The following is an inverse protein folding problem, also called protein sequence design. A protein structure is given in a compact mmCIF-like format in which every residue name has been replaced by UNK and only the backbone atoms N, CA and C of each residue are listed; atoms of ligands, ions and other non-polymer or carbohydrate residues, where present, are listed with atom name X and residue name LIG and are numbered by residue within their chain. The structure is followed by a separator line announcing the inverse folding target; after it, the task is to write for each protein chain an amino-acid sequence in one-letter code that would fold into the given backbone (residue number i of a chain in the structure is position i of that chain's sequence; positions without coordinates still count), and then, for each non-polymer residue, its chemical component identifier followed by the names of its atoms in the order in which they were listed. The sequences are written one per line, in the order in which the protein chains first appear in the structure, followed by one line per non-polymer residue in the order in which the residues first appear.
data_IF_959129532018
#
_entry.id   IF_959129532018
#
_cell.length_a   1.000
_cell.length_b   1.000
_cell.length_c   1.000
_cell.angle_alpha   90.00
_cell.angle_beta   90.00
_cell.angle_gamma   90.00
#
_symmetry.space_group_name_H-M   'P 1'
#
loop_
_entity.id
_entity.type
_entity.pdbx_description
1 polymer ?
#
# COMPACT_ATOMS: atom_id res chain seq x y z
N UNK A 1 -77.83 75.96 3.74
CA UNK A 1 -76.31 76.00 2.92
C UNK A 1 -75.23 76.47 3.70
N UNK A 2 -74.73 77.20 4.58
CA UNK A 2 -73.70 77.12 5.45
C UNK A 2 -73.33 76.50 6.47
N UNK A 3 -74.08 75.27 7.00
CA UNK A 3 -73.72 74.27 7.88
C UNK A 3 -72.84 73.17 6.83
N UNK A 4 -73.75 73.08 5.83
CA UNK A 4 -72.67 71.78 4.32
C UNK A 4 -71.35 72.56 4.19
N UNK A 5 -71.66 73.72 3.63
CA UNK A 5 -70.26 74.82 3.63
C UNK A 5 -69.18 74.29 4.78
N UNK A 6 -69.38 74.59 5.60
CA UNK A 6 -68.73 74.46 6.99
C UNK A 6 -68.18 72.91 6.94
N UNK A 7 -69.15 71.56 6.93
CA UNK A 7 -67.99 70.50 7.42
C UNK A 7 -67.59 69.76 6.26
N UNK A 8 -67.52 70.55 4.92
CA UNK A 8 -66.72 70.60 3.82
C UNK A 8 -65.50 70.61 4.13
N UNK A 9 -65.21 72.15 4.02
CA UNK A 9 -64.47 73.01 4.70
C UNK A 9 -63.35 72.11 6.20
N UNK A 10 -63.93 71.43 7.11
CA UNK A 10 -63.32 71.17 8.25
C UNK A 10 -63.33 69.51 7.50
N UNK A 11 -64.12 68.89 6.89
CA UNK A 11 -63.08 67.36 6.38
C UNK A 11 -61.79 67.58 5.68
N UNK A 12 -62.03 68.58 4.47
CA UNK A 12 -60.90 68.91 3.77
C UNK A 12 -59.48 69.29 4.92
N UNK A 13 -59.78 70.33 5.54
CA UNK A 13 -58.78 70.47 6.34
C UNK A 13 -58.28 69.02 7.13
N UNK A 14 -58.85 68.23 7.77
CA UNK A 14 -58.74 67.41 8.27
C UNK A 14 -57.85 66.26 7.83
N UNK A 15 -58.47 66.60 5.91
CA UNK A 15 -57.81 65.36 5.29
C UNK A 15 -56.55 65.98 4.74
N UNK A 16 -56.29 67.17 4.45
CA UNK A 16 -55.32 67.87 4.14
C UNK A 16 -54.21 67.57 5.45
N UNK A 17 -54.42 67.57 6.82
CA UNK A 17 -53.71 67.17 8.46
C UNK A 17 -53.03 66.10 7.85
N UNK A 18 -54.15 64.97 8.05
CA UNK A 18 -53.95 63.29 7.64
C UNK A 18 -52.63 63.14 6.73
N UNK A 19 -52.44 64.06 5.85
CA UNK A 19 -51.77 63.64 4.32
C UNK A 19 -50.60 63.96 4.89
N UNK A 20 -50.21 65.02 5.15
CA UNK A 20 -49.07 65.31 5.76
C UNK A 20 -48.45 64.82 7.04
N UNK A 21 -49.46 64.13 7.92
CA UNK A 21 -48.90 63.73 9.14
C UNK A 21 -48.56 62.00 8.22
N UNK A 22 -49.18 61.76 7.40
CA UNK A 22 -48.84 60.23 6.69
C UNK A 22 -47.59 60.70 5.80
N UNK A 23 -46.80 62.04 5.35
CA UNK A 23 -46.18 61.93 4.63
C UNK A 23 -44.67 61.68 5.45
N UNK A 24 -45.19 63.04 6.39
CA UNK A 24 -43.78 62.82 7.91
C UNK A 24 -43.44 61.67 8.50
N UNK A 25 -44.51 60.57 8.65
CA UNK A 25 -43.93 59.20 8.86
C UNK A 25 -43.32 58.60 7.96
N UNK A 26 -43.73 58.54 6.61
CA UNK A 26 -42.87 58.00 5.64
C UNK A 26 -41.82 58.35 5.83
N UNK A 27 -41.43 59.79 5.40
CA UNK A 27 -40.14 60.52 5.26
C UNK A 27 -38.95 59.78 6.56
N UNK A 28 -39.94 59.71 8.16
CA UNK A 28 -39.18 59.61 9.25
C UNK A 28 -38.57 58.06 9.19
N UNK A 29 -39.45 57.09 8.05
CA UNK A 29 -39.20 55.77 8.08
C UNK A 29 -38.14 55.84 7.15
N UNK A 30 -38.22 56.26 5.93
CA UNK A 30 -36.96 56.07 4.98
C UNK A 30 -35.63 56.96 5.43
N UNK A 31 -35.99 57.70 6.16
CA UNK A 31 -34.75 58.47 6.49
C UNK A 31 -33.91 57.34 7.52
N UNK A 32 -34.58 56.52 8.49
CA UNK A 32 -33.87 55.62 9.57
C UNK A 32 -33.50 54.17 8.25
N UNK A 33 -34.15 53.70 7.55
CA UNK A 33 -33.81 52.56 6.61
C UNK A 33 -32.37 53.26 5.63
N UNK A 34 -32.14 54.56 5.29
CA UNK A 34 -31.40 54.99 4.62
C UNK A 34 -29.78 55.12 5.77
N UNK A 35 -30.17 55.85 6.95
CA UNK A 35 -29.10 55.66 8.46
C UNK A 35 -28.72 54.34 8.71
N UNK A 36 -29.35 52.89 8.48
CA UNK A 36 -29.27 51.66 8.85
C UNK A 36 -28.04 51.43 7.65
N UNK A 37 -28.68 51.06 6.59
CA UNK A 37 -28.11 50.72 5.35
C UNK A 37 -26.75 51.17 4.88
N UNK A 38 -26.68 52.28 5.09
CA UNK A 38 -25.73 53.44 4.54
C UNK A 38 -24.26 52.66 5.37
N UNK A 39 -24.28 52.32 6.84
CA UNK A 39 -23.09 51.97 7.31
C UNK A 39 -22.53 50.78 7.04
N UNK A 40 -23.69 50.07 6.48
CA UNK A 40 -23.58 48.24 6.46
C UNK A 40 -23.13 48.15 4.79
N UNK A 41 -23.62 49.22 3.97
CA UNK A 41 -22.82 49.07 2.47
C UNK A 41 -21.24 49.56 2.54
N UNK A 42 -21.20 50.60 3.74
CA UNK A 42 -19.40 51.06 3.71
C UNK A 42 -19.06 49.92 4.63
N UNK A 43 -18.98 48.91 5.21
CA UNK A 43 -18.60 48.52 6.06
C UNK A 43 -18.32 47.16 5.24
N UNK A 44 -19.43 46.59 4.75
CA UNK A 44 -19.75 45.39 3.22
C UNK A 44 -18.35 46.07 1.97
N UNK A 45 -18.20 46.93 1.73
CA UNK A 45 -17.24 47.47 0.88
C UNK A 45 -15.49 47.29 1.13
N UNK A 46 -15.55 47.76 2.84
CA UNK A 46 -14.67 47.81 3.48
C UNK A 46 -14.02 46.12 3.53
N UNK A 47 -14.93 45.36 3.74
CA UNK A 47 -14.22 44.13 3.79
C UNK A 47 -14.29 43.15 2.45
N UNK A 48 -15.17 43.93 1.58
CA UNK A 48 -14.67 43.37 0.35
C UNK A 48 -13.27 43.73 -0.29
N UNK A 49 -12.63 45.16 -0.33
CA UNK A 49 -11.46 45.17 -0.09
C UNK A 49 -10.51 44.94 0.55
N UNK A 50 -10.40 44.32 1.76
CA UNK A 50 -9.54 43.69 2.66
C UNK A 50 -9.38 42.70 2.21
N UNK A 51 -10.55 41.72 1.64
CA UNK A 51 -10.31 40.70 0.79
C UNK A 51 -9.35 40.48 -0.11
N UNK A 52 -9.86 41.06 -1.00
CA UNK A 52 -8.84 41.43 -2.44
C UNK A 52 -7.66 42.11 -2.19
N UNK A 53 -7.25 42.60 -0.92
CA UNK A 53 -6.30 42.90 -0.88
C UNK A 53 -5.27 41.83 -0.11
N UNK A 54 -5.51 41.11 0.62
CA UNK A 54 -4.98 39.70 1.09
C UNK A 54 -5.12 38.54 -0.11
N UNK A 55 -5.68 38.54 -0.95
CA UNK A 55 -5.86 37.58 -2.11
C UNK A 55 -4.80 38.17 -2.91
N UNK A 56 -4.16 39.49 -2.62
CA UNK A 56 -3.60 39.81 -3.74
C UNK A 56 -1.74 39.27 -3.49
N UNK A 57 -2.21 39.71 -1.83
CA UNK A 57 -0.93 39.57 -1.18
C UNK A 57 -0.44 38.05 -1.28
N UNK A 58 -1.27 37.31 -0.64
CA UNK A 58 -1.27 35.54 -1.36
C UNK A 58 -0.88 35.18 -2.26
N UNK A 59 -1.36 35.68 -3.42
CA UNK A 59 -0.62 35.66 -5.02
C UNK A 59 0.56 35.59 -5.01
N UNK A 60 0.81 37.01 -4.40
CA UNK A 60 2.69 37.58 -4.22
C UNK A 60 3.46 36.81 -3.54
N UNK A 61 2.89 36.31 -2.52
CA UNK A 61 3.95 35.24 -1.43
C UNK A 61 3.94 34.28 -2.43
N UNK A 62 3.07 33.49 -3.07
CA UNK A 62 2.96 32.29 -3.56
C UNK A 62 4.29 32.30 -4.85
N UNK A 63 4.31 33.58 -5.44
CA UNK A 63 5.06 33.70 -6.61
C UNK A 63 6.54 33.94 -6.41
N UNK A 64 6.58 34.61 -5.34
CA UNK A 64 7.70 34.63 -4.27
C UNK A 64 9.08 33.69 -4.22
N UNK A 65 7.63 32.55 -3.47
CA UNK A 65 8.36 31.25 -3.03
C UNK A 65 8.54 29.94 -3.81
N UNK A 66 7.77 29.97 -4.98
CA UNK A 66 8.02 29.58 -6.39
C UNK A 66 9.59 30.05 -6.93
N UNK A 67 9.44 31.38 -7.55
CA UNK A 67 10.54 31.61 -7.68
C UNK A 67 11.96 31.32 -7.13
N UNK A 68 11.45 31.73 -6.01
CA UNK A 68 13.10 30.77 -4.51
C UNK A 68 13.30 29.70 -5.17
N UNK A 69 12.31 28.22 -4.80
CA UNK A 69 12.42 27.48 -5.03
C UNK A 69 12.91 26.54 -6.19
N UNK A 70 12.57 28.01 -7.40
CA UNK A 70 12.97 27.41 -8.80
C UNK A 70 14.67 27.68 -9.02
N UNK A 71 15.33 28.85 -8.76
CA UNK A 71 16.64 29.26 -8.07
C UNK A 71 17.15 27.83 -7.42
N UNK A 72 16.54 27.72 -6.34
CA UNK A 72 17.15 26.89 -5.63
C UNK A 72 17.31 25.34 -6.31
N UNK A 73 16.28 24.96 -7.76
CA UNK A 73 16.47 23.69 -8.51
C UNK A 73 17.52 24.13 -9.25
N UNK A 74 17.51 24.87 -9.92
CA UNK A 74 18.34 25.56 -10.71
C UNK A 74 19.73 25.20 -10.34
N UNK A 75 20.16 25.72 -9.31
CA UNK A 75 21.29 25.58 -8.42
C UNK A 75 21.82 24.39 -8.03
N UNK A 76 20.80 23.28 -7.78
CA UNK A 76 21.02 21.83 -7.31
C UNK A 76 21.16 21.56 -8.62
N UNK A 77 21.06 21.54 -9.72
CA UNK A 77 20.82 20.73 -10.96
C UNK A 77 22.34 21.18 -11.51
N UNK A 78 22.96 22.45 -11.44
CA UNK A 78 24.32 22.70 -12.03
C UNK A 78 25.09 22.24 -11.06
N UNK A 79 24.98 22.12 -9.66
CA UNK A 79 25.93 21.37 -9.02
C UNK A 79 26.34 19.95 -9.08
N UNK A 80 25.00 19.57 -9.77
CA UNK A 80 25.00 17.95 -10.07
C UNK A 80 26.03 17.75 -11.56
N UNK A 81 25.11 18.55 -12.16
CA UNK A 81 26.31 18.49 -14.03
C UNK A 81 27.67 18.99 -13.78
N UNK A 82 27.88 20.25 -12.64
CA UNK A 82 29.39 19.97 -12.41
C UNK A 82 30.39 18.94 -11.94
N UNK A 83 29.82 17.77 -10.68
CA UNK A 83 30.33 16.96 -10.33
C UNK A 83 30.45 15.74 -11.12
N UNK A 84 29.51 15.66 -11.81
CA UNK A 84 28.85 15.03 -13.19
C UNK A 84 30.37 14.91 -13.89
N UNK A 85 30.73 16.38 -14.44
CA UNK A 85 31.48 16.48 -15.46
C UNK A 85 33.00 16.12 -14.29
N UNK A 86 33.18 16.80 -13.35
CA UNK A 86 34.37 16.41 -12.34
C UNK A 86 34.65 15.21 -12.56
N UNK A 87 33.37 13.98 -11.68
CA UNK A 87 33.56 12.69 -12.28
C UNK A 87 33.93 11.81 -13.15
N UNK A 88 33.88 12.23 -14.81
CA UNK A 88 34.04 12.20 -15.81
C UNK A 88 35.36 12.64 -16.12
N UNK A 89 35.82 13.59 -15.62
CA UNK A 89 37.27 14.03 -15.92
C UNK A 89 38.25 13.32 -15.05
N UNK A 90 37.59 12.93 -14.08
CA UNK A 90 38.84 11.62 -12.82
C UNK A 90 38.69 10.67 -13.36
N UNK A 91 37.42 9.70 -14.21
CA UNK A 91 37.46 8.33 -14.72
C UNK A 91 38.45 8.64 -15.84
N UNK A 92 38.11 9.58 -16.97
CA UNK A 92 39.22 9.53 -17.92
C UNK A 92 40.51 9.78 -17.97
N UNK A 93 40.88 10.74 -16.56
CA UNK A 93 42.18 10.99 -16.29
C UNK A 93 42.87 9.13 -15.26
N UNK A 94 41.92 8.21 -14.98
CA UNK A 94 42.10 7.21 -14.53
C UNK A 94 42.46 6.51 -15.09
N UNK A 95 41.68 5.95 -16.19
CA UNK A 95 41.09 5.21 -17.85
C UNK A 95 42.89 5.84 -18.24
N UNK A 96 43.11 6.68 -18.74
CA UNK A 96 44.44 7.60 -19.07
C UNK A 96 45.51 6.62 -17.81
N UNK A 97 45.66 7.06 -17.41
CA UNK A 97 46.56 6.92 -16.23
C UNK A 97 47.05 5.09 -16.21
N UNK A 98 45.68 4.65 -16.33
CA UNK A 98 45.60 2.75 -16.23
C UNK A 98 46.35 2.56 -17.56
N UNK A 99 46.27 3.20 -18.39
CA UNK A 99 46.71 2.55 -19.63
C UNK A 99 48.48 2.82 -20.21
N UNK A 100 48.51 4.48 -19.64
CA UNK A 100 49.88 4.68 -19.73
C UNK A 100 50.37 3.60 -18.58
N UNK A 101 49.94 3.22 -17.66
CA UNK A 101 50.73 1.82 -17.05
C UNK A 101 50.83 0.60 -17.22
N UNK A 102 50.34 0.22 -18.53
CA UNK A 102 50.13 -0.75 -18.98
C UNK A 102 51.02 -0.27 -20.35
N UNK A 103 51.31 0.83 -20.91
CA UNK A 103 52.10 0.20 -22.13
C UNK A 103 53.61 0.34 -21.29
N UNK A 104 53.64 1.02 -20.16
CA UNK A 104 55.15 1.05 -19.30
C UNK A 104 55.41 -0.13 -19.10
N UNK A 105 54.33 -1.01 -18.68
CA UNK A 105 54.66 -2.22 -18.53
C UNK A 105 55.20 -3.48 -19.36
N UNK A 106 54.79 -2.78 -20.31
CA UNK A 106 54.67 -3.82 -22.02
C UNK A 106 53.57 -4.17 -22.54
N UNK A 107 52.70 -4.32 -21.59
CA UNK A 107 51.27 -5.16 -21.92
C UNK A 107 50.40 -4.48 -22.98
N UNK A 108 51.43 -3.31 -23.31
CA UNK A 108 50.36 -2.38 -24.48
C UNK A 108 51.59 -2.00 -25.36
N UNK A 109 51.71 -2.47 -26.95
CA UNK A 109 52.74 -1.87 -27.89
C UNK A 109 52.36 -1.02 -28.61
N UNK A 110 52.60 -0.01 -28.79
CA UNK A 110 52.02 0.56 -30.06
C UNK A 110 52.54 0.41 -31.39
N UNK A 111 51.71 -0.11 -31.92
CA UNK A 111 52.45 -0.50 -33.64
C UNK A 111 51.95 1.02 -34.00
N UNK A 112 53.14 1.24 -34.78
CA UNK A 112 54.15 2.75 -35.34
C UNK A 112 53.63 1.75 -37.28
N UNK A 113 51.95 2.44 -37.54
CA UNK A 113 51.38 2.82 -38.98
C UNK A 113 51.88 4.01 -39.47
N UNK A 114 53.00 4.39 -39.72
CA UNK A 114 53.43 6.09 -40.34
C UNK A 114 53.67 6.66 -39.04
N UNK A 115 53.44 8.20 -38.97
CA UNK A 115 53.55 9.14 -38.09
C UNK A 115 52.30 9.82 -37.26
N UNK A 116 51.18 8.75 -36.92
CA UNK A 116 50.23 8.83 -36.14
C UNK A 116 50.05 7.73 -35.60
N UNK A 117 49.52 7.82 -34.32
CA UNK A 117 48.95 6.98 -33.72
C UNK A 117 47.94 6.49 -33.84
N UNK A 118 47.63 5.07 -34.43
CA UNK A 118 46.28 4.64 -34.28
C UNK A 118 46.12 3.37 -33.42
N UNK A 119 45.22 3.40 -32.52
CA UNK A 119 44.92 1.90 -31.77
C UNK A 119 43.99 1.50 -32.89
N UNK A 120 44.76 -0.32 -32.97
CA UNK A 120 43.25 -0.84 -33.99
C UNK A 120 42.92 -1.76 -32.69
N UNK A 121 41.27 -2.25 -33.41
CA UNK A 121 40.29 -2.51 -32.67
C UNK A 121 41.19 -3.77 -32.16
N UNK A 122 41.04 -4.39 -30.74
CA UNK A 122 41.59 -5.94 -30.19
C UNK A 122 40.54 -7.15 -31.18
N UNK A 123 41.42 -7.66 -31.99
CA UNK A 123 40.83 -8.76 -31.54
C UNK A 123 40.72 -9.90 -30.18
N UNK A 124 39.47 -10.22 -29.62
CA UNK A 124 39.39 -10.67 -28.72
C UNK A 124 40.20 -12.11 -28.28
N UNK A 125 40.68 -12.49 -28.72
CA UNK A 125 42.10 -13.60 -29.14
C UNK A 125 43.43 -13.51 -28.18
N UNK A 126 43.65 -12.06 -28.01
CA UNK A 126 45.05 -11.35 -27.12
C UNK A 126 45.09 -11.57 -25.84
N UNK A 127 43.63 -11.74 -25.64
CA UNK A 127 43.76 -11.81 -23.54
C UNK A 127 44.28 -12.90 -23.22
N UNK A 128 45.29 -13.13 -22.68
CA UNK A 128 45.65 -14.51 -22.19
C UNK A 128 45.07 -13.91 -20.44
N UNK A 129 44.47 -14.97 -19.94
CA UNK A 129 43.81 -15.86 -18.85
C UNK A 129 44.21 -14.62 -17.64
N UNK A 130 45.21 -14.04 -17.38
CA UNK A 130 45.60 -13.55 -16.05
C UNK A 130 45.55 -11.86 -15.85
N UNK A 131 44.60 -11.03 -16.39
CA UNK A 131 44.61 -9.94 -16.36
C UNK A 131 43.22 -9.61 -15.88
N UNK A 132 42.69 -9.60 -14.30
CA UNK A 132 41.15 -9.54 -13.76
C UNK A 132 40.80 -7.81 -14.16
N UNK A 133 40.34 -8.39 -15.09
CA UNK A 133 39.18 -7.09 -15.84
C UNK A 133 38.90 -6.82 -14.47
N UNK A 134 38.42 -4.95 -14.12
CA UNK A 134 37.74 -4.68 -13.12
C UNK A 134 36.46 -5.31 -13.87
N UNK A 135 35.77 -6.40 -13.19
CA UNK A 135 33.98 -6.58 -13.31
C UNK A 135 33.11 -5.97 -13.14
N UNK A 136 33.01 -5.66 -14.14
CA UNK A 136 31.25 -4.34 -14.05
C UNK A 136 30.88 -5.23 -13.03
N UNK A 137 29.70 -4.27 -11.79
CA UNK A 137 29.21 -5.16 -11.18
C UNK A 137 27.85 -6.41 -11.67
N UNK A 138 28.00 -7.29 -11.08
CA UNK A 138 27.39 -8.57 -11.85
C UNK A 138 26.06 -8.40 -12.35
N UNK A 139 25.30 -7.59 -13.14
CA UNK A 139 24.15 -7.40 -13.06
C UNK A 139 23.01 -8.88 -12.37
N UNK A 140 22.27 -8.78 -11.83
CA UNK A 140 21.31 -9.59 -11.12
C UNK A 140 20.30 -10.51 -11.94
N UNK A 141 19.99 -11.77 -11.69
CA UNK A 141 18.88 -12.14 -12.60
C UNK A 141 17.81 -12.20 -11.63
N UNK A 142 16.93 -11.84 -11.38
CA UNK A 142 15.61 -12.02 -10.80
C UNK A 142 15.13 -13.12 -10.73
N UNK A 143 15.42 -14.59 -11.20
CA UNK A 143 15.17 -16.00 -10.91
C UNK A 143 16.04 -16.22 -9.89
N UNK A 144 17.27 -15.81 -9.75
CA UNK A 144 18.63 -15.83 -8.44
C UNK A 144 17.92 -15.29 -7.89
N UNK A 145 17.41 -14.43 -7.64
CA UNK A 145 17.05 -13.46 -6.29
C UNK A 145 15.95 -13.97 -5.73
N UNK A 146 14.73 -14.25 -6.76
CA UNK A 146 13.20 -14.92 -6.23
C UNK A 146 13.78 -16.27 -5.82
N UNK A 147 14.26 -17.17 -6.12
CA UNK A 147 14.14 -18.07 -6.19
C UNK A 147 14.90 -18.31 -4.41
N UNK A 148 16.25 -17.78 -4.54
CA UNK A 148 16.76 -17.91 -3.00
C UNK A 148 15.83 -16.75 -2.03
N UNK A 149 15.54 -16.17 -2.00
CA UNK A 149 13.96 -15.44 -0.61
C UNK A 149 13.46 -16.80 -0.51
N UNK A 150 12.22 -16.62 -1.70
CA UNK A 150 11.22 -17.68 -1.76
C UNK A 150 11.87 -19.05 -1.30
N UNK A 151 12.99 -19.52 -1.19
CA UNK A 151 13.37 -21.05 -0.47
C UNK A 151 13.63 -20.67 1.48
N UNK A 152 13.86 -19.15 0.97
CA UNK A 152 13.90 -18.54 2.79
C UNK A 152 12.58 -18.78 3.57
N UNK A 153 13.06 -19.27 5.13
CA UNK A 153 12.02 -19.68 6.44
C UNK A 153 10.94 -18.17 6.02
N UNK A 154 11.06 -17.07 5.79
CA UNK A 154 10.19 -15.75 5.58
C UNK A 154 9.77 -15.40 4.21
N UNK A 155 9.53 -16.74 3.34
CA UNK A 155 9.31 -16.75 2.65
C UNK A 155 9.18 -15.51 1.34
N UNK A 156 9.75 -14.75 1.37
CA UNK A 156 10.36 -13.35 0.46
C UNK A 156 9.64 -12.53 0.69
N UNK A 157 9.98 -11.00 0.69
CA UNK A 157 9.27 -9.68 0.71
C UNK A 157 9.62 -8.83 0.05
N UNK A 158 8.84 -8.70 -1.21
CA UNK A 158 9.03 -7.76 -2.04
C UNK A 158 8.17 -6.72 -2.21
N UNK A 159 8.30 -5.99 -2.85
CA UNK A 159 7.44 -4.59 -3.41
C UNK A 159 8.17 -4.02 -4.84
N UNK A 160 7.40 -4.09 -5.74
CA UNK A 160 7.54 -3.63 -7.17
C UNK A 160 6.60 -2.30 -6.93
N UNK A 161 7.11 -1.53 -7.69
CA UNK A 161 7.31 -0.47 -8.58
C UNK A 161 7.48 0.01 -10.06
N UNK A 162 6.82 0.61 -10.56
CA UNK A 162 6.89 1.25 -11.79
C UNK A 162 4.78 1.46 -12.65
N UNK A 163 5.34 2.04 -13.58
CA UNK A 163 4.43 2.99 -14.69
C UNK A 163 3.53 1.27 -15.58
N UNK A 164 2.11 1.85 -15.76
CA UNK A 164 0.99 1.26 -16.61
C UNK A 164 2.25 0.63 -17.47
N UNK A 165 2.17 -0.64 -18.18
CA UNK A 165 3.20 -1.39 -18.92
C UNK A 165 4.50 -1.45 -18.62
N UNK A 166 5.18 -1.32 -17.67
CA UNK A 166 6.69 -1.40 -17.33
C UNK A 166 6.87 -2.74 -17.43
N UNK A 167 6.08 -3.76 -17.64
CA UNK A 167 6.40 -5.15 -16.92
C UNK A 167 5.81 -5.36 -15.56
N UNK A 168 5.11 -5.25 -14.76
CA UNK A 168 4.80 -5.34 -13.43
C UNK A 168 4.11 -6.34 -12.98
N UNK A 169 2.98 -6.81 -13.71
CA UNK A 169 2.65 -7.81 -14.60
C UNK A 169 2.93 -8.71 -14.99
N UNK A 170 3.52 -8.63 -15.82
CA UNK A 170 4.63 -10.21 -16.28
C UNK A 170 5.67 -10.48 -15.32
N UNK A 171 6.51 -9.50 -14.11
CA UNK A 171 6.79 -9.86 -13.23
C UNK A 171 6.43 -10.83 -11.90
N UNK A 172 5.10 -10.27 -11.80
CA UNK A 172 4.18 -11.28 -11.06
C UNK A 172 3.98 -12.40 -11.25
N UNK A 173 3.81 -12.41 -12.65
CA UNK A 173 3.52 -13.97 -13.02
C UNK A 173 4.58 -15.38 -13.28
N UNK A 174 5.98 -14.09 -13.33
CA UNK A 174 7.19 -15.41 -12.88
C UNK A 174 7.31 -15.81 -11.81
N UNK A 175 7.29 -14.66 -10.83
CA UNK A 175 7.42 -14.76 -9.27
C UNK A 175 5.88 -15.63 -9.04
N UNK A 176 4.79 -16.13 -9.25
CA UNK A 176 4.28 -17.05 -9.32
C UNK A 176 5.07 -18.77 -9.80
N UNK A 177 5.27 -18.72 -10.79
CA UNK A 177 6.08 -19.91 -11.18
C UNK A 177 7.18 -20.47 -10.15
N UNK A 178 8.00 -19.24 -9.62
CA UNK A 178 9.07 -19.44 -8.70
C UNK A 178 8.17 -19.64 -7.45
N UNK A 179 7.01 -18.87 -6.66
CA UNK A 179 6.77 -19.52 -5.72
C UNK A 179 6.25 -20.60 -5.66
N UNK A 180 5.56 -21.20 -6.73
CA UNK A 180 4.83 -22.27 -7.01
C UNK A 180 5.76 -23.72 -6.77
N UNK A 181 7.20 -23.48 -7.23
CA UNK A 181 8.08 -24.02 -7.41
C UNK A 181 8.74 -24.21 -5.99
N UNK A 182 8.92 -22.93 -5.19
CA UNK A 182 9.94 -23.61 -4.08
C UNK A 182 8.84 -22.95 -2.56
N UNK A 183 7.37 -22.23 -2.61
CA UNK A 183 6.77 -22.33 -1.45
C UNK A 183 5.51 -24.05 -1.54
N UNK A 184 5.20 -24.08 -2.64
CA UNK A 184 4.56 -25.28 -2.90
C UNK A 184 4.99 -26.40 -2.97
N UNK A 185 5.74 -26.36 -4.08
CA UNK A 185 6.93 -28.07 -4.31
C UNK A 185 7.45 -28.38 -3.39
N UNK A 186 8.55 -27.16 -2.71
CA UNK A 186 9.41 -28.06 -2.05
C UNK A 186 9.48 -27.72 -0.58
N UNK A 187 8.35 -26.87 -0.46
CA UNK A 187 8.40 -26.51 1.30
C UNK A 187 6.97 -27.26 1.75
N UNK A 188 6.05 -27.43 0.94
CA UNK A 188 4.67 -28.14 1.05
C UNK A 188 3.89 -26.53 1.37
N UNK A 189 3.91 -25.54 1.37
CA UNK A 189 3.40 -24.18 1.82
C UNK A 189 2.27 -23.82 0.30
N UNK A 190 1.94 -22.76 0.64
CA UNK A 190 0.90 -22.03 -0.18
C UNK A 190 1.60 -20.57 -0.64
N UNK A 191 0.38 -20.69 -2.09
CA UNK A 191 0.29 -19.44 -2.74
C UNK A 191 -1.04 -18.72 -2.73
N UNK A 192 -0.89 -17.53 -2.58
CA UNK A 192 -1.98 -16.65 -2.94
C UNK A 192 -1.99 -15.46 -3.54
N UNK A 193 -3.43 -15.14 -4.26
CA UNK A 193 -2.73 -13.92 -5.39
C UNK A 193 -4.34 -13.43 -5.02
N UNK A 194 -3.92 -11.89 -4.72
CA UNK A 194 -4.81 -11.09 -4.56
C UNK A 194 -5.03 -9.91 -5.54
N UNK A 195 -6.43 -10.05 -6.54
CA UNK A 195 -5.97 -9.26 -7.46
C UNK A 195 -7.48 -8.77 -7.99
N UNK A 196 -7.87 -7.63 -7.72
CA UNK A 196 -9.56 -7.15 -7.47
C UNK A 196 -9.77 -7.09 -8.98
N UNK A 197 -9.05 -6.74 -10.07
CA UNK A 197 -9.13 -6.50 -11.20
C UNK A 197 -8.78 -7.60 -12.17
N UNK A 198 -8.42 -8.82 -11.59
CA UNK A 198 -8.21 -9.79 -12.01
C UNK A 198 -9.62 -10.58 -12.99
N UNK A 199 -9.64 -10.97 -13.99
CA UNK A 199 -10.44 -12.04 -15.18
C UNK A 199 -9.47 -13.79 -14.47
N UNK A 200 -10.82 -14.18 -14.56
CA UNK A 200 -10.22 -15.65 -13.46
C UNK A 200 -8.60 -16.48 -14.17
N UNK A 201 -8.91 -16.36 -15.21
CA UNK A 201 -8.20 -16.97 -16.70
C UNK A 201 -6.66 -16.76 -16.40
N UNK A 202 -6.27 -15.40 -15.69
CA UNK A 202 -5.10 -15.01 -16.04
C UNK A 202 -4.02 -15.39 -15.60
N UNK A 203 -4.37 -16.31 -14.10
CA UNK A 203 -3.39 -17.10 -12.99
C UNK A 203 -3.01 -18.48 -13.48
N UNK A 204 -4.42 -18.98 -14.11
CA UNK A 204 -4.40 -20.26 -14.76
C UNK A 204 -5.34 -20.75 -13.33
N UNK A 205 -6.28 -21.83 -13.56
CA UNK A 205 -6.96 -22.50 -13.11
C UNK A 205 -6.85 -23.41 -11.40
N UNK A 206 -5.49 -23.28 -11.31
CA UNK A 206 -5.02 -24.33 -10.15
C UNK A 206 -4.75 -23.20 -8.75
N UNK A 207 -4.87 -21.85 -9.47
CA UNK A 207 -4.06 -20.81 -8.13
C UNK A 207 -5.55 -20.06 -7.52
N UNK A 208 -5.77 -19.65 -5.97
CA UNK A 208 -6.80 -19.02 -5.30
C UNK A 208 -6.40 -17.81 -5.84
N UNK A 209 -7.35 -16.93 -6.48
CA UNK A 209 -7.40 -15.23 -6.77
C UNK A 209 -8.82 -15.08 -6.10
N UNK A 210 -8.43 -14.13 -5.39
CA UNK A 210 -9.22 -13.07 -4.12
C UNK A 210 -9.20 -11.81 -4.16
N UNK A 211 -10.78 -11.97 -4.39
CA UNK A 211 -11.20 -10.43 -4.49
C UNK A 211 -11.72 -9.75 -6.02
N UNK A 212 -11.40 -10.91 -6.91
CA UNK A 212 -11.67 -10.47 -8.65
C UNK A 212 -13.11 -10.26 -8.60
N UNK A 213 -13.48 -9.30 -9.91
CA UNK A 213 -14.42 -8.64 -9.95
C UNK A 213 -14.97 -7.35 -8.68
N UNK A 214 -13.49 -6.86 -8.24
CA UNK A 214 -13.74 -5.86 -7.24
C UNK A 214 -14.34 -5.73 -6.14
N UNK A 215 -14.30 -7.63 -5.54
CA UNK A 215 -14.71 -8.23 -4.28
C UNK A 215 -13.59 -7.92 -3.09
N UNK A 216 -13.54 -6.40 -2.72
CA UNK A 216 -12.81 -6.17 -1.60
C UNK A 216 -13.29 -6.96 -0.23
N UNK A 217 -14.98 -6.62 -0.09
CA UNK A 217 -15.11 -7.76 1.04
C UNK A 217 -14.32 -8.78 1.22
N UNK A 218 -14.33 -10.08 0.21
CA UNK A 218 -13.16 -11.16 0.21
C UNK A 218 -11.85 -10.57 0.74
N UNK A 219 -11.12 -9.70 0.37
CA UNK A 219 -9.87 -9.29 0.39
C UNK A 219 -9.38 -9.03 1.71
N UNK A 220 -10.52 -8.01 2.33
CA UNK A 220 -10.22 -7.64 3.50
C UNK A 220 -10.56 -9.10 4.57
N UNK A 221 -11.61 -9.94 4.48
CA UNK A 221 -11.73 -11.06 5.35
C UNK A 221 -10.52 -11.89 5.02
N UNK A 222 -9.55 -12.12 3.91
CA UNK A 222 -8.48 -12.93 3.98
C UNK A 222 -7.75 -12.16 4.55
N UNK A 223 -7.55 -10.74 4.18
CA UNK A 223 -6.51 -10.39 5.82
C UNK A 223 -6.48 -10.34 7.06
N UNK A 224 -8.16 -10.57 6.87
CA UNK A 224 -8.32 -10.99 8.09
C UNK A 224 -7.86 -12.08 9.00
N UNK A 225 -7.92 -12.96 8.46
CA UNK A 225 -7.64 -14.69 8.10
C UNK A 225 -6.04 -14.65 8.39
N UNK A 226 -4.86 -13.62 7.67
CA UNK A 226 -3.78 -13.78 7.54
C UNK A 226 -3.23 -13.11 9.05
N UNK A 227 -3.93 -11.98 9.19
CA UNK A 227 -3.79 -11.91 10.56
C UNK A 227 -3.56 -12.31 12.02
N UNK A 228 -4.76 -13.09 11.89
CA UNK A 228 -4.84 -14.40 12.97
C UNK A 228 -4.52 -15.16 12.48
N UNK A 229 -3.99 -15.86 11.59
CA UNK A 229 -2.77 -16.92 11.57
C UNK A 229 -1.19 -16.60 12.21
N UNK A 230 -1.07 -15.45 11.62
CA UNK A 230 0.43 -15.17 12.01
C UNK A 230 0.16 -14.68 13.69
N UNK A 231 -0.49 -14.70 14.41
CA UNK A 231 -1.06 -14.59 15.71
C UNK A 231 -0.62 -15.94 16.42
N UNK A 232 -1.40 -16.79 15.53
CA UNK A 232 -1.55 -18.23 16.16
C UNK A 232 -0.11 -18.94 16.05
N UNK A 233 1.04 -18.66 15.04
CA UNK A 233 2.20 -19.19 14.58
C UNK A 233 2.59 -18.33 15.34
N UNK A 234 2.68 -17.06 16.43
CA UNK A 234 3.47 -16.77 17.07
C UNK A 234 3.20 -16.57 18.37
N UNK A 235 1.93 -17.32 18.74
CA UNK A 235 1.49 -18.64 19.79
C UNK A 235 1.87 -19.57 19.76
N UNK A 236 2.44 -20.29 18.76
CA UNK A 236 2.54 -21.74 18.56
C UNK A 236 4.39 -21.30 18.47
N UNK A 237 4.90 -20.50 18.61
CA UNK A 237 6.60 -20.48 19.20
C UNK A 237 7.22 -19.94 17.67
N UNK A 238 6.70 -19.50 16.25
CA UNK A 238 7.29 -19.14 15.09
C UNK A 238 8.20 -17.90 15.60
N UNK A 239 8.31 -17.41 16.64
CA UNK A 239 9.32 -15.98 16.93
C UNK A 239 10.65 -16.33 16.53
N UNK A 240 11.20 -17.68 17.05
CA UNK A 240 12.61 -18.08 16.51
C UNK A 240 12.99 -18.24 15.63
N UNK A 241 14.21 -17.42 15.02
CA UNK A 241 15.01 -17.24 13.31
C UNK A 241 15.02 -18.23 13.12
N UNK A 242 16.11 -18.88 14.10
CA UNK A 242 17.29 -20.10 14.13
C UNK A 242 16.51 -21.82 13.85
N UNK A 243 15.10 -21.77 14.19
CA UNK A 243 14.09 -22.99 14.01
C UNK A 243 13.60 -22.91 12.59
N UNK A 244 13.44 -23.78 11.75
CA UNK A 244 12.10 -24.38 11.07
C UNK A 244 10.93 -23.66 11.60
N UNK A 245 9.70 -23.47 10.86
CA UNK A 245 8.74 -23.60 10.79
C UNK A 245 8.14 -24.98 11.87
N UNK A 246 7.39 -24.84 13.11
CA UNK A 246 6.92 -25.92 13.54
C UNK A 246 6.03 -26.31 13.36
N UNK A 247 5.83 -27.70 13.00
CA UNK A 247 4.71 -28.28 12.43
C UNK A 247 3.53 -27.96 13.37
N UNK A 248 2.10 -27.89 12.88
CA UNK A 248 1.81 -28.14 10.74
C UNK A 248 1.73 -26.63 10.09
N UNK A 249 2.54 -25.59 10.77
CA UNK A 249 2.50 -24.91 10.06
C UNK A 249 4.04 -24.90 8.69
N UNK A 250 3.80 -24.53 7.48
CA UNK A 250 4.20 -24.13 6.81
C UNK A 250 4.25 -22.72 5.85
N UNK A 251 4.95 -22.04 4.98
CA UNK A 251 5.31 -21.24 4.60
C UNK A 251 4.43 -20.94 3.28
N UNK A 252 3.35 -19.31 3.67
CA UNK A 252 2.94 -18.66 2.61
C UNK A 252 3.21 -17.77 2.05
N UNK A 253 2.62 -17.39 0.40
CA UNK A 253 3.13 -16.50 0.13
C UNK A 253 1.66 -15.30 -0.56
N UNK A 254 1.73 -14.40 -0.57
CA UNK A 254 1.06 -13.45 -0.92
C UNK A 254 1.68 -12.74 -2.28
N UNK A 255 0.94 -12.52 -3.25
CA UNK A 255 1.24 -12.09 -4.50
C UNK A 255 -0.12 -10.92 -4.45
N UNK A 256 0.01 -9.60 -4.96
CA UNK A 256 -1.01 -8.67 -4.50
C UNK A 256 -0.41 -7.73 -6.60
N UNK A 257 -1.11 -7.62 -7.26
CA UNK A 257 -1.10 -6.95 -8.51
C UNK A 257 -1.12 -5.73 -8.39
N UNK A 258 -2.33 -5.14 -7.69
CA UNK A 258 -3.31 -3.63 -7.31
C UNK A 258 -2.74 -3.56 -5.92
N UNK A 259 -1.87 -3.24 -4.91
CA UNK A 259 -1.30 -3.27 -3.59
C UNK A 259 -2.14 -1.58 -3.52
N UNK A 260 -2.00 -0.64 -4.51
CA UNK A 260 -2.50 1.04 -3.87
C UNK A 260 -3.58 0.61 -4.05
N UNK A 261 -4.53 0.37 -5.17
CA UNK A 261 -6.07 0.29 -4.98
C UNK A 261 -6.80 -0.20 -4.00
N UNK A 262 -6.18 -1.35 -3.52
CA UNK A 262 -6.76 -2.33 -2.41
C UNK A 262 -6.26 -1.82 -1.61
N UNK A 263 -5.02 -0.81 -0.99
CA UNK A 263 -5.05 -0.28 0.53
C UNK A 263 -5.82 1.25 0.56
N UNK A 264 -6.08 1.82 -0.52
CA UNK A 264 -6.94 3.14 -0.83
C UNK A 264 -8.50 2.85 -0.70
N UNK A 265 -8.50 1.51 -1.33
CA UNK A 265 -10.17 1.01 -0.87
C UNK A 265 -10.52 0.33 0.62
N UNK A 266 -9.69 -0.07 0.87
CA UNK A 266 -9.81 -0.37 2.53
C UNK A 266 -9.91 0.83 3.58
N UNK A 267 -8.88 1.56 3.23
CA UNK A 267 -9.10 2.59 3.88
C UNK A 267 -10.26 4.25 4.13
N UNK A 268 -10.83 4.16 2.53
CA UNK A 268 -12.00 4.72 2.24
C UNK A 268 -12.80 4.12 2.92
N UNK A 269 -12.95 2.88 3.36
CA UNK A 269 -14.07 2.20 3.63
C UNK A 269 -13.68 2.03 5.47
N UNK A 270 -12.63 3.15 5.73
CA UNK A 270 -12.00 2.58 7.51
C UNK A 270 -11.50 0.97 7.98
N UNK A 271 -11.69 0.19 6.94
CA UNK A 271 -11.44 -1.24 7.04
C UNK A 271 -9.70 -0.82 7.32
N UNK A 272 -8.74 -0.95 6.89
CA UNK A 272 -7.49 -0.66 7.28
C UNK A 272 -6.97 0.30 8.30
N UNK A 273 -5.63 -0.40 8.71
CA UNK A 273 -5.19 0.32 10.56
C UNK A 273 -3.68 0.12 10.32
N UNK A 274 -3.17 0.85 11.42
CA UNK A 274 -1.87 1.03 11.52
C UNK A 274 -1.46 -0.42 11.94
N UNK A 275 -2.41 -1.19 12.86
CA UNK A 275 -1.94 -2.67 13.41
C UNK A 275 -1.71 -3.39 11.90
N UNK A 276 -2.79 -3.20 10.87
CA UNK A 276 -3.20 -4.02 9.51
C UNK A 276 -1.76 -3.85 8.75
N UNK A 277 -1.11 -2.43 8.97
CA UNK A 277 0.60 -2.11 8.65
C UNK A 277 1.37 -2.88 9.26
N UNK A 278 1.34 -2.72 10.79
CA UNK A 278 2.81 -3.61 11.62
C UNK A 278 2.68 -5.43 10.98
N UNK A 279 1.43 -5.47 11.14
CA UNK A 279 1.08 -7.00 10.97
C UNK A 279 1.71 -7.77 9.93
N UNK A 280 1.54 -6.70 8.89
CA UNK A 280 1.72 -7.19 7.22
C UNK A 280 3.33 -6.73 6.59
N UNK A 281 3.80 -5.29 7.11
CA UNK A 281 5.08 -5.65 6.88
C UNK A 281 6.39 -5.85 7.91
N UNK A 282 5.67 -6.23 9.45
CA UNK A 282 6.99 -6.47 10.02
C UNK A 282 6.73 -7.64 10.86
N UNK A 283 5.08 -8.09 11.10
CA UNK A 283 5.35 -9.54 11.72
C UNK A 283 4.89 -11.21 11.25
N UNK A 284 4.76 -10.58 9.59
CA UNK A 284 4.55 -11.56 8.78
C UNK A 284 5.74 -12.51 8.92
N UNK A 285 7.29 -11.81 8.85
CA UNK A 285 8.32 -12.18 8.42
C UNK A 285 8.70 -14.13 9.22
N UNK A 286 8.43 -14.00 10.46
CA UNK A 286 9.07 -15.19 11.41
C UNK A 286 7.52 -15.97 11.33
N UNK A 287 6.55 -15.78 11.07
CA UNK A 287 5.48 -16.50 10.95
C UNK A 287 5.28 -17.05 9.89
N UNK A 288 6.34 -17.29 8.99
CA UNK A 288 6.43 -17.51 7.24
C UNK A 288 5.68 -17.25 6.23
N UNK A 289 5.06 -16.00 6.25
CA UNK A 289 4.20 -14.85 5.36
C UNK A 289 4.89 -14.23 4.59
N UNK A 290 5.42 -14.68 3.42
CA UNK A 290 5.75 -13.24 2.92
C UNK A 290 4.77 -12.90 1.79
N UNK A 291 5.57 -12.16 0.73
CA UNK A 291 4.52 -11.42 -0.71
C UNK A 291 5.40 -10.48 -1.30
N UNK A 292 4.66 -10.46 -2.58
CA UNK A 292 5.15 -9.76 -3.32
C UNK A 292 3.71 -8.44 -4.13
N UNK A 293 4.27 -7.35 -3.25
CA UNK A 293 3.33 -6.20 -3.31
C UNK A 293 3.54 -5.35 -4.76
N UNK A 294 2.77 -5.61 -5.69
CA UNK A 294 2.98 -4.60 -6.97
C UNK A 294 1.95 -3.13 -6.59
N UNK A 295 3.07 -2.19 -7.00
CA UNK A 295 2.81 -0.61 -6.65
C UNK A 295 2.84 0.00 -7.89
N UNK A 296 1.99 0.66 -8.05
CA UNK A 296 2.12 2.05 -9.71
C UNK A 296 3.40 3.00 -9.10
N UNK A 297 3.46 3.62 -7.41
CA UNK A 297 3.97 4.73 -7.49
C UNK A 297 4.98 4.27 -6.39
N UNK A 298 6.21 4.29 -6.58
CA UNK A 298 7.33 4.33 -5.31
C UNK A 298 7.13 5.54 -4.05
N UNK A 299 5.89 5.92 -3.86
CA UNK A 299 5.71 7.16 -2.38
C UNK A 299 5.27 6.32 -1.40
N UNK A 300 5.50 6.24 -0.10
CA UNK A 300 5.05 5.93 1.25
C UNK A 300 3.48 5.63 1.57
N UNK A 301 3.20 6.86 0.74
CA UNK A 301 1.70 6.99 1.02
C UNK A 301 0.57 6.05 0.03
N UNK A 302 1.32 5.35 -1.42
CA UNK A 302 0.75 4.42 -2.27
C UNK A 302 0.69 3.37 -1.28
N UNK A 303 1.91 2.89 -0.63
CA UNK A 303 1.72 1.86 0.31
C UNK A 303 1.10 1.66 1.52
N UNK A 304 0.23 2.67 1.83
CA UNK A 304 -0.54 2.85 3.15
C UNK A 304 0.17 3.37 4.13
N UNK A 305 1.34 3.90 4.60
CA UNK A 305 2.30 4.02 4.81
C UNK A 305 2.66 4.98 5.88
N UNK A 306 1.61 6.01 5.62
CA UNK A 306 1.62 7.83 5.93
C UNK A 306 1.97 7.78 7.45
N UNK A 307 3.48 8.04 7.85
CA UNK A 307 3.94 8.69 9.03
C UNK A 307 4.23 7.01 9.78
N UNK A 308 4.57 6.15 8.84
CA UNK A 308 4.85 4.59 9.36
C UNK A 308 5.66 4.25 8.06
N UNK A 309 6.60 5.20 7.50
CA UNK A 309 7.77 5.13 6.20
C UNK A 309 8.56 3.80 7.07
N UNK A 310 9.12 3.76 8.41
CA UNK A 310 10.16 2.60 9.42
C UNK A 310 9.38 1.05 9.09
N UNK A 311 8.33 1.14 8.64
CA UNK A 311 8.13 -0.25 8.70
C UNK A 311 8.35 -1.00 7.48
N UNK A 312 8.60 0.16 6.60
CA UNK A 312 9.66 -0.81 4.92
C UNK A 312 11.14 -1.17 5.47
N UNK A 313 11.50 -1.04 6.51
CA UNK A 313 12.45 -2.10 7.39
C UNK A 313 12.29 -3.51 7.18
N UNK A 314 11.01 -3.84 7.17
CA UNK A 314 10.35 -5.12 6.46
C UNK A 314 10.27 -5.79 5.62
N UNK A 315 10.76 -5.06 4.80
CA UNK A 315 10.61 -5.38 3.47
C UNK A 315 12.02 -5.23 2.86
N UNK A 316 12.34 -7.09 1.93
CA UNK A 316 13.77 -7.57 1.82
C UNK A 316 14.11 -6.53 0.51
N UNK A 317 13.46 -6.69 -0.65
CA UNK A 317 13.45 -6.56 -1.86
C UNK A 317 13.03 -5.21 -2.54
N UNK A 318 12.96 -4.07 -3.02
CA UNK A 318 12.26 -3.40 -3.81
C UNK A 318 12.55 -3.26 -5.16
N UNK A 319 11.66 -3.50 -5.95
CA UNK A 319 12.18 -3.78 -7.54
C UNK A 319 11.42 -2.80 -7.90
N UNK A 320 12.33 -1.78 -8.91
CA UNK A 320 11.61 -0.53 -9.93
C UNK A 320 11.37 -1.27 -11.18
N UNK A 321 10.10 -1.25 -12.17
CA UNK A 321 10.55 -1.31 -13.52
C UNK A 321 10.28 -0.03 -14.39
N UNK A 322 10.82 0.81 -14.96
CA UNK A 322 10.79 1.55 -16.10
C UNK A 322 10.54 1.20 -17.35
N UNK A 323 9.49 2.06 -17.95
CA UNK A 323 9.93 1.70 -19.42
C UNK A 323 9.71 3.26 -19.60
N UNK A 324 11.47 3.15 -20.85
CA UNK A 324 11.67 4.34 -21.50
C UNK A 324 10.46 5.08 -22.92
N UNK A 325 9.94 6.05 -22.41
CA UNK A 325 8.47 6.43 -23.51
C UNK A 325 9.48 6.41 -24.66
N UNK A 326 10.06 7.10 -24.99
CA UNK A 326 10.91 7.28 -26.23
C UNK A 326 11.52 6.05 -26.68
N UNK A 327 12.30 5.32 -26.51
CA UNK A 327 12.35 4.03 -27.04
C UNK A 327 12.24 2.50 -26.36
N UNK A 328 11.06 2.52 -25.75
CA UNK A 328 10.61 1.67 -26.00
C UNK A 328 11.18 0.41 -24.43
N UNK A 329 12.27 0.85 -24.47
CA UNK A 329 13.04 -0.24 -23.91
C UNK A 329 12.72 -0.26 -22.30
N UNK A 330 12.69 -1.71 -21.49
CA UNK A 330 12.50 -1.89 -20.42
C UNK A 330 13.64 -1.70 -19.22
N UNK A 331 13.82 -1.35 -18.30
CA UNK A 331 14.84 -1.51 -17.07
C UNK A 331 14.50 -1.45 -15.57
N UNK A 332 15.05 -2.30 -15.16
CA UNK A 332 14.97 -3.20 -13.62
C UNK A 332 15.66 -2.62 -13.00
N UNK A 333 15.01 -2.24 -11.70
CA UNK A 333 16.71 -2.52 -10.63
C UNK A 333 15.84 -3.33 -9.15
N UNK A 334 17.56 -3.40 -8.56
CA UNK A 334 17.19 -4.18 -7.64
C UNK A 334 17.69 -2.88 -6.05
N UNK A 335 16.90 -2.97 -5.32
CA UNK A 335 17.23 -2.07 -3.67
C UNK A 335 17.19 -2.84 -2.83
N UNK A 336 17.68 -2.43 -1.34
CA UNK A 336 17.73 -3.06 -0.41
C UNK A 336 17.14 -2.58 0.54
N UNK A 337 16.81 -0.95 0.33
CA UNK A 337 15.93 -0.23 1.13
C UNK A 337 14.99 0.68 -0.22
N UNK A 338 13.66 1.49 0.66
CA UNK A 338 13.19 2.13 0.07
C UNK A 338 13.76 3.64 -0.54
N UNK A 339 14.82 3.96 -0.01
CA UNK A 339 15.70 5.11 -0.46
C UNK A 339 16.90 4.63 -0.94
N UNK A 340 17.03 3.62 -1.42
CA UNK A 340 18.48 2.99 -1.94
C UNK A 340 19.58 4.24 -2.56
N UNK A 341 20.67 4.42 -2.43
CA UNK A 341 21.79 4.93 -3.53
C UNK A 341 22.01 3.91 -3.94
N UNK A 342 22.70 2.80 -3.83
CA UNK A 342 23.51 1.79 -4.52
C UNK A 342 22.25 0.65 -4.79
N UNK A 343 21.63 0.44 -5.83
CA UNK A 343 21.14 -0.20 -6.63
C UNK A 343 21.80 -1.36 -7.42
N UNK A 344 21.13 -2.54 -7.91
CA UNK A 344 21.68 -3.48 -8.63
C UNK A 344 21.07 -3.19 -9.63
N UNK A 345 21.63 -3.55 -10.54
CA UNK A 345 21.05 -3.54 -12.58
C UNK A 345 20.30 -5.40 -12.35
N UNK A 346 18.61 -5.34 -12.79
CA UNK A 346 18.22 -6.56 -12.74
C UNK A 346 17.72 -6.87 -14.03
N UNK A 347 18.10 -7.98 -13.81
CA UNK A 347 18.04 -9.22 -15.24
C UNK A 347 16.74 -9.38 -15.44
N UNK A 348 15.50 -9.11 -15.85
CA UNK A 348 14.21 -9.44 -15.64
C UNK A 348 13.74 -10.63 -16.62
N UNK A 349 13.20 -12.01 -16.19
CA UNK A 349 12.89 -13.23 -16.96
C UNK A 349 11.98 -12.63 -18.70
N UNK A 350 11.56 -11.20 -18.84
CA UNK A 350 11.36 -10.79 -20.19
C UNK A 350 9.83 -11.31 -20.30
N UNK A 351 9.29 -11.70 -21.80
CA UNK A 351 8.00 -11.32 -21.50
C UNK A 351 7.68 -12.85 -21.29
N UNK A 352 5.94 -13.03 -20.89
CA UNK A 352 5.62 -14.25 -20.23
C UNK A 352 4.50 -14.51 -21.03
N UNK A 353 4.91 -16.31 -22.01
CA UNK A 353 3.93 -16.62 -22.83
C UNK A 353 2.80 -17.41 -22.60
N UNK A 354 1.84 -17.01 -21.58
CA UNK A 354 0.70 -17.71 -21.30
C UNK A 354 -0.75 -17.07 -21.88
N UNK A 355 -1.34 -17.62 -22.28
CA UNK A 355 -2.90 -16.82 -23.00
C UNK A 355 -3.72 -16.06 -22.25
N UNK A 356 -4.03 -14.65 -22.21
CA UNK A 356 -5.74 -14.31 -22.78
C UNK A 356 -6.35 -14.18 -23.01
N UNK A 357 -7.36 -14.77 -22.71
CA UNK A 357 -9.14 -15.03 -23.04
C UNK A 357 -9.77 -13.91 -21.94
N UNK A 358 -10.92 -13.13 -22.58
CA UNK A 358 -11.67 -12.56 -22.14
C UNK A 358 -13.07 -12.45 -22.85
N UNK A 359 -13.68 -13.14 -22.23
CA UNK A 359 -15.42 -13.01 -22.66
C UNK A 359 -16.23 -12.78 -21.40
N UNK A 360 -17.00 -11.84 -21.87
CA UNK A 360 -18.05 -11.18 -20.93
C UNK A 360 -18.52 -12.43 -20.03
N UNK A 361 -19.52 -13.12 -20.93
CA UNK A 361 -20.03 -14.47 -20.65
C UNK A 361 -19.03 -15.60 -19.53
N UNK A 362 -17.79 -15.16 -20.14
CA UNK A 362 -17.07 -15.92 -18.77
C UNK A 362 -16.88 -15.45 -17.27
N UNK A 363 -17.28 -13.99 -17.10
CA UNK A 363 -16.80 -13.56 -15.91
C UNK A 363 -17.87 -13.26 -15.31
N UNK A 364 -19.25 -13.45 -15.83
CA UNK A 364 -20.83 -12.84 -15.09
C UNK A 364 -20.49 -14.65 -14.67
N UNK A 365 -20.53 -16.25 -14.92
CA UNK A 365 -20.68 -17.26 -15.04
C UNK A 365 -19.42 -17.54 -13.41
N UNK A 366 -18.52 -16.86 -13.00
CA UNK A 366 -17.57 -16.67 -12.07
C UNK A 366 -17.84 -16.06 -10.85
N UNK A 367 -18.38 -14.80 -11.33
CA UNK A 367 -19.14 -14.23 -10.04
C UNK A 367 -20.02 -14.99 -9.22
N UNK A 368 -20.82 -15.91 -9.78
CA UNK A 368 -21.78 -17.17 -9.20
C UNK A 368 -21.11 -18.05 -7.78
N UNK A 369 -19.45 -18.10 -8.57
CA UNK A 369 -18.64 -19.11 -7.75
C UNK A 369 -17.76 -18.77 -6.78
N UNK A 370 -17.96 -17.58 -6.54
CA UNK A 370 -16.94 -16.92 -5.64
C UNK A 370 -17.47 -17.23 -3.93
N UNK A 371 -18.61 -18.12 -4.12
CA UNK A 371 -19.00 -18.32 -2.72
C UNK A 371 -18.17 -19.96 -2.24
N UNK A 372 -17.00 -20.76 -3.44
CA UNK A 372 -16.79 -21.80 -3.34
C UNK A 372 -15.65 -22.35 -2.77
N UNK A 373 -14.65 -21.32 -2.04
CA UNK A 373 -13.56 -21.62 -2.33
C UNK A 373 -12.66 -20.83 -0.75
N UNK A 374 -13.46 -21.26 0.38
CA UNK A 374 -12.76 -20.91 1.67
C UNK A 374 -11.64 -22.32 2.20
N UNK A 375 -12.26 -23.49 1.43
CA UNK A 375 -11.57 -24.94 2.14
C UNK A 375 -10.36 -25.60 0.16
N UNK A 376 -9.39 -25.46 0.20
CA UNK A 376 -8.64 -26.31 -0.15
C UNK A 376 -8.06 -26.85 1.64
N UNK A 377 -9.10 -27.75 2.13
CA UNK A 377 -8.38 -28.74 3.68
C UNK A 377 -7.50 -29.26 2.89
N UNK A 378 -6.78 -30.13 3.74
CA UNK A 378 -5.41 -30.54 2.80
C UNK A 378 -6.13 -32.51 2.78
N UNK A 379 -5.79 -33.12 1.76
CA UNK A 379 -6.19 -34.61 1.62
C UNK A 379 -6.03 -35.22 3.16
N UNK A 380 -7.57 -36.05 3.31
CA UNK A 380 -6.93 -37.11 4.67
C UNK A 380 -5.93 -37.97 4.69
N UNK A 381 -4.87 -37.72 5.61
CA UNK A 381 -3.69 -38.49 5.78
C UNK A 381 -4.14 -40.17 5.13
N UNK A 382 -3.33 -40.57 4.49
CA UNK A 382 -3.81 -41.80 3.95
C UNK A 382 -3.67 -42.92 4.94
N UNK A 383 -5.00 -43.79 4.98
CA UNK A 383 -4.69 -44.57 5.95
C UNK A 383 -4.23 -45.50 5.90
N UNK A 384 -3.61 -45.30 7.17
CA UNK A 384 -2.61 -46.49 7.70
C UNK A 384 -3.79 -47.56 8.43
N UNK A 385 -3.47 -48.87 7.71
CA UNK A 385 -3.94 -49.86 8.24
C UNK A 385 -3.91 -50.15 9.51
N UNK A 386 -4.32 -50.55 10.14
CA UNK A 386 -4.47 -51.14 12.08
C UNK A 386 -2.95 -50.24 12.63
N UNK A 387 -3.43 -49.99 13.77
CA UNK A 387 -3.14 -50.43 14.95
C UNK A 387 -3.99 -49.68 16.17
N UNK A 388 -4.33 -50.38 17.13
CA UNK A 388 -5.13 -49.86 18.04
C UNK A 388 -6.77 -50.04 18.22
N UNK A 389 -7.77 -51.27 18.04
CA UNK A 389 -9.10 -51.14 18.53
C UNK A 389 -9.21 -50.09 19.62
N UNK A 390 -10.25 -49.29 19.98
CA UNK A 390 -10.85 -48.77 20.83
C UNK A 390 -12.86 -48.31 20.22
N UNK A 391 -13.52 -48.95 19.98
CA UNK A 391 -14.57 -48.57 19.92
C UNK A 391 -14.84 -47.85 21.12
N UNK A 392 -14.88 -46.36 20.70
CA UNK A 392 -15.86 -45.76 21.25
C UNK A 392 -16.75 -44.55 20.57
N UNK A 393 -18.01 -45.03 21.46
CA UNK A 393 -19.18 -44.43 20.64
C UNK A 393 -19.16 -42.36 21.13
N UNK A 394 -19.90 -41.97 19.60
CA UNK A 394 -19.91 -40.78 19.83
C UNK A 394 -20.37 -40.32 21.04
N UNK A 395 -19.33 -39.65 21.72
CA UNK A 395 -20.03 -38.54 22.82
C UNK A 395 -20.60 -37.71 22.76
N UNK A 396 -21.79 -36.80 23.54
CA UNK A 396 -22.90 -36.05 22.97
C UNK A 396 -22.11 -34.52 22.79
N UNK A 397 -22.74 -33.88 22.07
CA UNK A 397 -22.96 -32.49 21.94
C UNK A 397 -22.45 -31.66 22.91
N UNK A 398 -21.63 -30.88 23.79
CA UNK A 398 -21.07 -30.42 24.63
C UNK A 398 -22.13 -29.11 24.98
N UNK A 399 -22.63 -28.90 25.50
CA UNK A 399 -23.48 -27.48 25.57
C UNK A 399 -22.69 -26.21 25.46
N UNK A 400 -23.33 -25.62 24.69
CA UNK A 400 -23.54 -24.31 24.40
C UNK A 400 -22.38 -23.96 25.76
N UNK A 401 -21.09 -23.17 25.80
CA UNK A 401 -20.65 -22.06 27.05
C UNK A 401 -21.39 -21.08 27.34
N UNK A 402 -22.32 -20.53 26.47
CA UNK A 402 -22.73 -19.55 26.82
C UNK A 402 -24.15 -19.54 27.79
N UNK A 403 -24.72 -20.84 27.23
CA UNK A 403 -26.16 -21.26 28.15
C UNK A 403 -25.79 -21.62 29.27
N UNK A 404 -24.49 -22.21 29.57
CA UNK A 404 -23.71 -22.77 30.99
C UNK A 404 -23.77 -21.63 31.61
N UNK A 405 -23.15 -20.22 31.51
CA UNK A 405 -22.95 -19.44 32.14
C UNK A 405 -23.93 -18.79 32.56
N UNK A 406 -25.37 -18.72 31.73
CA UNK A 406 -26.50 -17.78 31.62
C UNK A 406 -27.54 -18.84 32.86
N UNK A 407 -27.08 -19.99 33.04
CA UNK A 407 -27.27 -21.40 33.89
C UNK A 407 -26.71 -21.08 35.26
N UNK A 408 -25.85 -20.51 35.07
CA UNK A 408 -24.93 -20.70 36.34
C UNK A 408 -25.25 -19.68 37.33
N UNK A 409 -24.98 -18.19 36.51
CA UNK A 409 -25.87 -17.00 37.11
C UNK A 409 -27.28 -16.99 37.20
N UNK A 410 -28.37 -17.52 36.78
CA UNK A 410 -29.23 -17.56 37.13
C UNK A 410 -29.55 -18.40 38.30
N UNK A 411 -28.91 -19.28 38.72
CA UNK A 411 -28.74 -19.96 40.30
C UNK A 411 -27.96 -19.42 40.79
N UNK A 412 -27.13 -18.09 40.93
CA UNK A 412 -27.23 -17.40 41.64
C UNK A 412 -25.17 -16.75 41.98
N UNK A 413 -25.09 -17.35 41.24
CA UNK A 413 -23.27 -17.82 41.36
C UNK A 413 -23.19 -16.60 40.72
N UNK A 414 -21.86 -15.84 42.02
CA UNK A 414 -21.30 -14.41 41.11
C UNK A 414 -20.51 -14.93 40.61
N UNK A 415 -19.40 -13.44 39.29
CA UNK A 415 -18.88 -13.66 38.12
C UNK A 415 -17.68 -14.56 38.91
N UNK A 416 -16.80 -14.36 39.60
CA UNK A 416 -16.17 -15.09 40.08
C UNK A 416 -16.05 -16.21 40.45
N UNK A 417 -17.24 -16.98 40.76
CA UNK A 417 -17.39 -18.41 41.55
C UNK A 417 -17.45 -18.92 39.80
N UNK A 418 -18.42 -18.15 38.97
CA UNK A 418 -18.62 -18.61 37.22
C UNK A 418 -17.08 -18.89 36.92
N UNK A 419 -16.38 -17.65 37.15
CA UNK A 419 -14.99 -18.02 36.75
C UNK A 419 -14.21 -19.58 37.09
N UNK A 420 -14.25 -19.68 38.74
CA UNK A 420 -13.84 -20.81 38.69
C UNK A 420 -14.25 -22.33 38.45
N UNK A 421 -15.89 -22.12 38.40
CA UNK A 421 -16.50 -23.15 37.81
C UNK A 421 -16.35 -23.75 36.65
N UNK A 422 -15.16 -22.80 35.84
CA UNK A 422 -14.41 -22.71 34.36
C UNK A 422 -13.04 -22.99 34.50
N UNK A 423 -12.89 -22.94 35.77
CA UNK A 423 -11.01 -23.19 36.03
C UNK A 423 -9.95 -21.97 36.43
N UNK A 424 -10.78 -21.11 35.82
CA UNK A 424 -10.16 -20.11 36.15
C UNK A 424 -9.94 -18.98 37.50
N UNK A 425 -8.55 -18.38 37.71
CA UNK A 425 -8.79 -18.24 39.50
C UNK A 425 -9.22 -16.68 38.99
N UNK A 426 -9.57 -15.93 38.15
CA UNK A 426 -10.31 -14.21 38.60
C UNK A 426 -11.25 -14.24 37.63
N UNK A 427 -12.44 -13.33 37.74
CA UNK A 427 -13.09 -13.00 36.09
C UNK A 427 -12.79 -12.14 35.57
N UNK A 428 -11.20 -11.71 34.94
CA UNK A 428 -10.79 -10.66 34.13
C UNK A 428 -10.19 -11.41 32.92
N UNK A 429 -10.05 -9.98 31.96
CA UNK A 429 -9.51 -9.90 30.98
C UNK A 429 -10.74 -10.97 29.94
N UNK A 430 -10.53 -12.05 29.17
CA UNK A 430 -11.25 -12.61 28.13
C UNK A 430 -12.19 -13.01 28.47
N UNK A 431 -12.30 -13.60 29.69
CA UNK A 431 -13.56 -14.27 30.40
C UNK A 431 -14.71 -13.64 31.08
N UNK A 432 -13.60 -12.41 31.72
CA UNK A 432 -15.16 -11.07 31.91
C UNK A 432 -16.28 -10.32 30.30
N UNK A 433 -15.65 -10.08 29.43
CA UNK A 433 -16.31 -10.09 27.99
C UNK A 433 -17.06 -11.36 27.53
N UNK A 434 -16.18 -12.72 28.14
CA UNK A 434 -17.41 -14.29 28.26
C UNK A 434 -18.61 -13.64 28.68
N UNK A 435 -18.64 -13.48 29.82
CA UNK A 435 -19.83 -13.64 31.05
C UNK A 435 -20.48 -12.29 30.08
N UNK A 436 -20.05 -11.56 30.33
CA UNK A 436 -20.57 -9.42 30.01
C UNK A 436 -21.79 -9.71 28.92
N UNK A 437 -21.09 -10.69 27.46
CA UNK A 437 -22.04 -11.35 26.29
C UNK A 437 -22.96 -12.31 26.94
N UNK A 438 -22.78 -13.33 27.10
CA UNK A 438 -23.38 -14.42 27.89
C UNK A 438 -24.52 -13.59 28.47
N UNK A 439 -24.98 -12.54 29.72
CA UNK A 439 -25.47 -12.10 30.56
C UNK A 439 -26.39 -10.91 29.49
N UNK A 440 -25.67 -10.09 28.56
CA UNK A 440 -26.26 -9.32 27.85
C UNK A 440 -26.28 -8.10 28.53
N UNK A 441 -25.41 -7.25 29.35
CA UNK A 441 -25.29 -6.37 30.13
C UNK A 441 -24.46 -5.04 29.17
N UNK A 442 -24.96 -4.27 28.38
CA UNK A 442 -24.92 -3.38 27.66
C UNK A 442 -24.92 -2.11 28.51
N UNK A 443 -23.79 -2.07 29.28
CA UNK A 443 -23.07 -0.88 29.96
C UNK A 443 -22.31 0.00 29.90
N UNK A 444 -21.85 1.11 29.65
CA UNK A 444 -20.86 2.35 30.08
C UNK A 444 -21.49 2.87 30.91
N UNK A 445 -20.67 3.38 32.22
CA UNK A 445 -20.67 4.02 32.88
C UNK A 445 -20.40 3.14 34.26
N UNK A 446 -19.19 3.27 35.09
CA UNK A 446 -18.65 3.49 35.65
C UNK A 446 -16.92 4.18 35.29
#
# INVERSE_FOLDING_TARGET
MARILKEITDGANMLTVMIIAIMSLTWLAAKDAVMIVAPILVWMSGALLALAALAITYIFIERQLTSRAEIRRDRVLANIDSQRETMRFQAEGALISATIAQVKRGLIYPLQVGNEPRFAPFTTSAIKNDVPLLEAPEALRFSDVAQKALSSRGAGRFIVFGSMDSGKTTLAKWTVQYAIQEIVRNQGGRVFIIDPHAPKVVWGDSLTVIGAGMDYRSIRAFLDHVKSDIKARYEAGCGNDSAPLPEPYKPNFIICEEWTGVIAELKSKKQWTDEDNRMFYMDSRKAGWGYLLVSHEHTVGSLGLQGMGNLLAGVEYFITLEKDVISGEHSAILGKSFKDKATYDLITPGAFNGRMYYSDAQAESERSKTHKYLALAPPPPAEDESILGLDVEPEANEPDRADVIRRLHKDGLSNQEIAEHFGKTSCSGRFYYEVKSALGSTSTSD
#
